data_IF_780357190161
#
_entry.id   IF_780357190161
#
_cell.length_a   1.000
_cell.length_b   1.000
_cell.length_c   1.000
_cell.angle_alpha   90.00
_cell.angle_beta   90.00
_cell.angle_gamma   90.00
#
_symmetry.space_group_name_H-M   'P 1'
#
loop_
_entity.id
_entity.type
_entity.pdbx_description
1 polymer ?
#
# COMPACT_ATOMS: atom_id res chain seq x y z
N UNK A 1 46.59 -22.35 2.98
CA UNK A 1 45.16 -21.52 2.36
C UNK A 1 45.05 -20.19 3.05
N UNK A 2 46.06 -19.23 1.91
CA UNK A 2 45.54 -17.92 2.56
C UNK A 2 44.97 -17.07 3.60
N UNK A 3 44.86 -16.68 4.43
CA UNK A 3 44.31 -16.02 4.79
C UNK A 3 43.68 -14.49 4.33
N UNK A 4 44.28 -14.18 3.48
CA UNK A 4 44.37 -12.76 2.62
C UNK A 4 42.94 -13.15 1.60
N UNK A 5 42.94 -14.77 1.20
CA UNK A 5 42.04 -15.29 0.14
C UNK A 5 40.74 -15.41 0.79
N UNK A 6 40.75 -15.85 1.97
CA UNK A 6 39.21 -15.75 2.78
C UNK A 6 38.36 -14.24 3.51
N UNK A 7 39.52 -13.67 3.30
CA UNK A 7 39.15 -12.09 3.68
C UNK A 7 38.30 -11.34 2.19
N UNK A 8 38.99 -11.61 1.23
CA UNK A 8 38.26 -11.51 -0.07
C UNK A 8 37.25 -11.69 -0.48
N UNK A 9 36.73 -13.44 -0.12
CA UNK A 9 35.53 -13.64 -0.29
C UNK A 9 34.48 -13.86 0.84
N UNK A 10 34.91 -12.97 1.24
CA UNK A 10 33.76 -12.14 2.66
C UNK A 10 33.29 -11.02 2.55
N UNK A 11 33.99 -9.79 2.27
CA UNK A 11 33.90 -8.95 1.17
C UNK A 11 32.64 -8.64 0.08
N UNK A 12 32.40 -9.59 -0.68
CA UNK A 12 32.13 -10.16 -2.32
C UNK A 12 30.24 -10.33 -1.67
N UNK A 13 29.89 -10.51 -0.45
CA UNK A 13 28.15 -10.90 -0.32
C UNK A 13 28.08 -10.05 0.61
N UNK A 14 28.58 -9.32 1.04
CA UNK A 14 27.44 -7.95 1.54
C UNK A 14 26.53 -7.09 0.98
N UNK A 15 27.20 -6.75 -0.48
CA UNK A 15 26.71 -5.71 -1.35
C UNK A 15 25.79 -6.08 -2.29
N UNK A 16 24.74 -7.15 -1.87
CA UNK A 16 23.50 -7.97 -2.59
C UNK A 16 22.13 -7.48 -2.15
N UNK A 17 22.54 -7.05 -0.93
CA UNK A 17 21.01 -7.07 -0.41
C UNK A 17 19.81 -5.41 -0.39
N UNK A 18 20.83 -4.58 -0.53
CA UNK A 18 20.25 -3.37 -1.45
C UNK A 18 19.55 -3.09 -2.62
N UNK A 19 19.37 -4.18 -2.99
CA UNK A 19 18.93 -4.41 -4.57
C UNK A 19 17.59 -4.10 -5.38
N UNK A 20 16.62 -4.44 -4.33
CA UNK A 20 14.70 -5.28 -4.30
C UNK A 20 14.15 -3.71 -3.92
N UNK A 21 14.69 -3.00 -3.28
CA UNK A 21 13.35 -1.89 -3.47
C UNK A 21 12.95 -1.16 -4.10
N UNK A 22 11.81 -1.20 -4.71
CA UNK A 22 11.13 -1.00 -5.80
C UNK A 22 10.89 0.67 -5.71
N UNK A 23 12.06 1.37 -6.37
CA UNK A 23 11.84 3.02 -6.00
C UNK A 23 10.81 3.63 -7.37
N UNK A 24 9.80 4.07 -6.72
CA UNK A 24 8.72 4.51 -7.62
C UNK A 24 8.95 6.30 -7.71
N UNK A 25 8.33 6.72 -8.68
CA UNK A 25 8.71 8.03 -8.87
C UNK A 25 7.42 8.41 -9.28
N UNK A 26 7.38 9.52 -9.02
CA UNK A 26 6.01 10.64 -8.74
C UNK A 26 5.03 10.75 -9.98
N UNK A 27 6.14 10.21 -11.55
CA UNK A 27 5.22 9.95 -12.34
C UNK A 27 4.41 8.52 -12.90
N UNK A 28 4.60 7.33 -11.76
CA UNK A 28 5.13 6.22 -11.71
C UNK A 28 3.46 6.43 -10.78
N UNK A 29 3.60 7.00 -9.75
CA UNK A 29 2.20 7.44 -8.89
C UNK A 29 1.09 8.01 -9.63
N UNK A 30 1.45 9.17 -10.23
CA UNK A 30 0.46 9.94 -11.25
C UNK A 30 -0.04 8.46 -12.41
N UNK A 31 0.90 7.75 -12.67
CA UNK A 31 0.54 7.10 -13.97
C UNK A 31 -0.26 5.74 -13.80
N UNK A 32 -0.29 5.12 -12.67
CA UNK A 32 -0.38 3.75 -12.13
C UNK A 32 -0.44 3.94 -10.26
N UNK A 33 -2.05 2.83 -10.02
CA UNK A 33 -2.19 2.48 -8.55
C UNK A 33 -1.51 2.24 -8.17
N UNK A 34 -0.35 2.39 -7.59
CA UNK A 34 0.75 1.34 -7.10
C UNK A 34 0.64 1.08 -5.54
N UNK A 35 -0.24 2.69 -5.02
CA UNK A 35 -0.94 2.33 -3.55
C UNK A 35 -1.35 0.69 -2.97
N UNK A 36 -2.25 0.33 -4.13
CA UNK A 36 -2.80 -0.60 -4.23
C UNK A 36 -2.19 -1.76 -3.84
N UNK A 37 -0.93 -2.41 -4.16
CA UNK A 37 0.27 -2.90 -4.36
C UNK A 37 1.29 -3.03 -2.81
N UNK A 38 1.03 -1.55 -2.57
CA UNK A 38 1.97 -0.91 -1.06
C UNK A 38 1.36 -1.49 -0.31
N UNK A 39 0.15 -1.58 -0.32
CA UNK A 39 -0.97 -1.69 1.35
C UNK A 39 -0.55 -3.34 1.50
N UNK A 40 -0.09 -3.99 0.91
CA UNK A 40 -0.12 -5.74 0.97
C UNK A 40 1.34 -6.27 1.13
N UNK A 41 2.29 -5.00 1.00
CA UNK A 41 3.55 -4.92 0.89
C UNK A 41 3.95 -4.60 2.75
N UNK A 42 4.26 -5.66 3.27
CA UNK A 42 5.00 -5.32 4.93
C UNK A 42 6.04 -4.31 5.06
N UNK A 43 7.06 -4.14 4.05
CA UNK A 43 8.11 -3.28 3.92
C UNK A 43 7.92 -2.03 3.38
N UNK A 44 6.80 -1.94 3.24
CA UNK A 44 6.45 -0.25 2.61
C UNK A 44 6.43 0.78 3.26
N UNK A 45 6.80 1.99 3.27
CA UNK A 45 6.65 3.39 4.27
C UNK A 45 5.41 3.95 4.00
N UNK A 46 4.24 4.28 5.18
CA UNK A 46 3.66 4.32 5.55
C UNK A 46 3.49 5.89 4.61
N UNK A 47 4.05 6.82 4.95
CA UNK A 47 4.30 8.16 3.81
C UNK A 47 4.24 8.45 2.46
N UNK A 48 5.62 6.54 1.80
CA UNK A 48 5.94 6.67 0.29
C UNK A 48 4.23 6.34 -0.33
N UNK A 49 3.75 5.23 0.52
CA UNK A 49 2.33 4.77 0.27
C UNK A 49 0.97 5.99 0.55
N UNK A 50 0.95 7.11 1.27
CA UNK A 50 0.08 7.75 1.43
C UNK A 50 0.42 9.06 0.35
N UNK A 51 2.01 9.40 -0.24
CA UNK A 51 1.77 10.22 -1.13
C UNK A 51 1.44 9.37 -2.76
N UNK A 52 2.03 8.41 -2.69
CA UNK A 52 1.31 7.63 -4.04
C UNK A 52 -0.08 7.70 -4.16
N UNK A 53 -1.13 7.31 -2.96
CA UNK A 53 -1.85 7.32 -3.03
C UNK A 53 -2.95 9.20 -3.42
N UNK A 54 -2.14 10.22 -2.94
CA UNK A 54 -2.06 11.48 -2.91
C UNK A 54 -2.33 11.63 -4.49
N UNK A 55 -0.79 11.43 -5.06
CA UNK A 55 -0.83 11.82 -6.52
C UNK A 55 -1.42 11.33 -7.60
N UNK A 56 -1.71 9.72 -7.15
CA UNK A 56 -2.77 9.10 -8.75
C UNK A 56 -4.07 10.17 -8.49
N UNK A 57 -4.40 10.50 -7.40
CA UNK A 57 -5.78 10.65 -7.38
C UNK A 57 -5.83 12.85 -7.55
N UNK A 58 -4.55 13.11 -7.75
CA UNK A 58 -4.47 14.63 -8.10
C UNK A 58 -4.72 14.34 -10.16
N UNK A 59 -3.96 13.24 -10.33
CA UNK A 59 -4.41 13.02 -12.11
C UNK A 59 -5.40 12.11 -12.24
N UNK A 60 -6.64 12.00 -11.61
CA UNK A 60 -7.20 10.28 -11.76
C UNK A 60 -8.88 10.79 -10.92
N UNK A 61 -9.83 10.68 -11.67
CA UNK A 61 -11.49 10.94 -10.84
C UNK A 61 -11.47 9.94 -9.84
N UNK A 62 -11.63 10.92 -8.56
CA UNK A 62 -11.68 8.91 -7.70
C UNK A 62 -13.20 8.59 -7.97
N UNK A 63 -13.32 7.40 -7.58
CA UNK A 63 -14.98 7.19 -7.65
C UNK A 63 -16.12 7.24 -6.70
N UNK A 64 -16.85 7.54 -7.11
CA UNK A 64 -18.25 8.11 -6.27
C UNK A 64 -18.59 7.30 -4.89
N UNK A 65 -18.82 7.55 -4.08
CA UNK A 65 -19.08 6.70 -3.34
C UNK A 65 -20.71 5.73 -3.62
N UNK A 66 -20.82 4.46 -2.98
CA UNK A 66 -21.99 3.62 -2.97
C UNK A 66 -23.11 4.38 -2.56
N UNK A 67 -23.58 5.03 -1.79
CA UNK A 67 -24.09 6.22 -1.80
C UNK A 67 -24.37 7.21 -2.39
N UNK A 68 -23.43 8.07 -3.48
CA UNK A 68 -23.34 9.25 -4.31
C UNK A 68 -24.91 9.06 -5.53
N UNK A 69 -24.24 6.95 -5.70
CA UNK A 69 -25.50 6.52 -6.82
C UNK A 69 -26.75 5.99 -6.40
N UNK A 70 -27.22 6.77 -5.59
CA UNK A 70 -28.77 6.89 -5.64
C UNK A 70 -29.94 7.71 -6.46
N UNK A 71 -29.43 7.00 -8.08
CA UNK A 71 -30.54 7.70 -8.70
C UNK A 71 -29.87 6.92 -9.63
N UNK A 72 -28.90 6.32 -10.14
CA UNK A 72 -28.18 6.04 -11.63
C UNK A 72 -28.92 4.00 -11.58
N UNK A 73 -29.66 3.63 -11.25
CA UNK A 73 -30.79 2.07 -11.32
C UNK A 73 -31.55 2.36 -12.32
N UNK A 74 -32.19 3.22 -12.65
CA UNK A 74 -33.81 3.41 -13.27
C UNK A 74 -32.97 3.25 -14.66
N UNK A 75 -31.83 2.99 -15.56
CA UNK A 75 -31.64 2.54 -16.54
C UNK A 75 -30.28 1.92 -16.94
N UNK A 76 -30.37 0.48 -16.02
CA UNK A 76 -29.46 -0.44 -16.61
C UNK A 76 -30.23 -1.04 -17.45
N UNK A 77 -29.56 -1.57 -19.04
CA UNK A 77 -30.17 -1.57 -20.14
C UNK A 77 -29.72 -3.32 -19.21
N UNK A 78 -30.80 -4.27 -19.42
CA UNK A 78 -31.14 -5.27 -18.98
C UNK A 78 -29.71 -6.37 -18.79
N UNK A 79 -29.38 -6.25 -19.98
CA UNK A 79 -27.74 -6.74 -20.54
C UNK A 79 -26.78 -5.88 -21.18
N UNK A 80 -25.90 -4.76 -20.20
CA UNK A 80 -24.69 -3.99 -20.64
C UNK A 80 -24.15 -4.78 -21.59
N UNK A 81 -23.10 -3.72 -22.88
CA UNK A 81 -22.39 -4.54 -23.66
C UNK A 81 -21.15 -5.27 -22.91
N UNK A 82 -20.52 -6.25 -23.04
CA UNK A 82 -19.27 -6.65 -22.84
C UNK A 82 -17.96 -5.31 -22.51
N UNK A 83 -17.94 -4.15 -23.15
CA UNK A 83 -17.16 -3.25 -23.00
C UNK A 83 -17.67 -2.44 -21.69
N UNK A 84 -18.66 -1.97 -21.40
CA UNK A 84 -19.66 -1.75 -20.35
C UNK A 84 -19.60 -2.56 -19.28
N UNK A 85 -19.69 -3.98 -19.16
CA UNK A 85 -19.11 -4.66 -18.29
C UNK A 85 -18.04 -4.34 -17.72
N UNK A 86 -17.44 -4.69 -18.77
CA UNK A 86 -16.07 -4.36 -18.38
C UNK A 86 -15.44 -3.24 -17.67
N UNK A 87 -16.07 -1.85 -17.99
CA UNK A 87 -15.70 -0.46 -17.25
C UNK A 87 -16.32 -0.86 -15.88
N UNK A 88 -17.79 -1.65 -15.41
CA UNK A 88 -18.36 -1.03 -14.24
C UNK A 88 -17.43 -1.95 -13.72
N UNK A 89 -16.62 -3.40 -13.96
CA UNK A 89 -16.48 -3.94 -12.76
C UNK A 89 -14.33 -3.30 -12.52
N UNK A 90 -14.22 -2.76 -13.81
CA UNK A 90 -12.70 -1.61 -13.40
C UNK A 90 -13.04 -0.71 -12.05
N UNK A 91 -14.31 -0.17 -12.55
CA UNK A 91 -14.95 1.01 -11.19
C UNK A 91 -15.23 0.24 -10.16
N UNK A 92 -16.29 -0.57 -10.36
CA UNK A 92 -16.14 -1.52 -8.76
C UNK A 92 -14.78 -1.86 -8.19
N UNK A 93 -13.87 -2.64 -8.41
CA UNK A 93 -12.34 -2.94 -8.55
C UNK A 93 -11.65 -1.54 -7.76
N UNK A 94 -11.90 -0.82 -8.48
CA UNK A 94 -11.07 0.30 -7.98
C UNK A 94 -12.00 1.33 -6.56
N UNK A 95 -13.27 1.32 -6.43
CA UNK A 95 -13.59 1.61 -5.34
C UNK A 95 -13.50 0.37 -4.33
N UNK A 96 -13.55 -0.67 -4.17
CA UNK A 96 -12.92 -1.74 -3.42
C UNK A 96 -11.71 -1.24 -2.94
N UNK A 97 -10.44 -1.18 -3.78
CA UNK A 97 -9.12 -0.55 -3.76
C UNK A 97 -9.13 0.73 -2.48
N UNK A 98 -10.32 1.68 -3.00
CA UNK A 98 -9.93 2.90 -2.42
C UNK A 98 -10.69 2.86 -0.80
N UNK A 99 -11.60 1.94 -0.63
CA UNK A 99 -12.31 1.89 0.81
C UNK A 99 -10.98 0.31 1.51
N UNK A 100 -10.38 -0.38 1.00
CA UNK A 100 -9.60 -0.88 1.24
C UNK A 100 -8.36 0.39 1.96
N UNK A 101 -8.11 1.03 1.35
CA UNK A 101 -7.37 2.01 1.74
C UNK A 101 -7.47 3.15 2.61
N UNK A 102 -8.25 3.40 2.95
CA UNK A 102 -8.96 4.43 3.52
C UNK A 102 -9.20 2.82 4.96
N UNK A 103 -9.63 1.80 5.19
CA UNK A 103 -9.36 1.03 6.44
C UNK A 103 -7.97 0.59 6.30
N UNK A 104 -6.83 0.40 5.48
CA UNK A 104 -5.42 0.05 5.78
C UNK A 104 -5.05 1.69 6.77
N UNK A 105 -5.11 2.72 6.26
CA UNK A 105 -4.65 3.76 6.71
C UNK A 105 -5.12 4.17 7.92
N UNK A 106 -6.60 3.75 8.36
CA UNK A 106 -7.03 3.99 10.00
C UNK A 106 -6.55 3.05 10.94
N UNK A 107 -6.24 1.19 10.22
CA UNK A 107 -5.63 0.19 11.15
C UNK A 107 -3.85 0.83 11.20
N UNK A 108 -3.78 1.04 9.81
CA UNK A 108 -1.68 1.31 10.87
C UNK A 108 -1.49 2.67 11.32
N UNK A 109 -2.31 3.74 11.06
CA UNK A 109 -1.68 5.21 11.59
C UNK A 109 -1.48 5.24 13.21
N UNK A 110 -1.76 4.28 13.81
CA UNK A 110 -1.69 4.33 15.68
C UNK A 110 -0.13 3.49 15.60
N UNK A 111 0.06 3.23 14.70
CA UNK A 111 1.59 2.19 14.72
C UNK A 111 2.59 2.58 13.59
N UNK A 112 2.46 3.88 12.97
CA UNK A 112 3.52 4.90 12.63
C UNK A 112 4.16 5.06 13.02
N UNK A 113 5.72 4.96 12.63
CA UNK A 113 6.69 5.41 13.64
C UNK A 113 7.07 7.02 12.74
N UNK A 114 7.52 8.06 13.51
CA UNK A 114 7.73 9.41 13.02
C UNK A 114 8.44 9.42 11.49
N UNK A 115 9.53 7.75 10.96
CA UNK A 115 10.12 7.96 9.82
C UNK A 115 9.31 7.33 8.91
N UNK A 116 7.98 7.03 8.95
CA UNK A 116 6.63 6.78 8.84
C UNK A 116 7.00 4.98 8.39
N UNK A 117 7.84 4.37 9.37
CA UNK A 117 7.73 2.78 9.43
C UNK A 117 6.66 1.99 10.19
N UNK A 118 6.32 1.00 9.43
CA UNK A 118 4.85 0.32 10.74
C UNK A 118 5.45 -0.08 11.28
N UNK A 119 5.15 -0.47 12.63
CA UNK A 119 5.19 -1.29 13.52
C UNK A 119 4.94 -2.88 13.09
N UNK A 120 5.20 -4.05 13.08
CA UNK A 120 5.02 -4.97 12.75
C UNK A 120 4.48 -5.65 13.96
N UNK A 121 3.59 -6.82 13.60
CA UNK A 121 2.93 -7.49 14.63
C UNK A 121 3.37 -8.03 16.11
N UNK A 122 4.83 -8.18 15.82
CA UNK A 122 5.40 -8.86 17.58
C UNK A 122 5.60 -7.45 17.40
N UNK A 123 6.43 -6.42 17.56
CA UNK A 123 6.65 -5.28 17.68
C UNK A 123 5.60 -4.42 18.26
N UNK A 124 4.51 -4.83 18.27
CA UNK A 124 2.60 -4.68 18.72
C UNK A 124 2.53 -4.92 19.86
N UNK A 125 2.81 -6.08 19.50
CA UNK A 125 2.74 -7.38 20.94
C UNK A 125 3.54 -7.03 22.37
N UNK A 126 4.90 -6.73 21.75
CA UNK A 126 5.74 -6.14 22.84
C UNK A 126 5.33 -4.79 23.49
N UNK A 127 4.78 -3.73 22.62
CA UNK A 127 4.33 -3.00 23.51
C UNK A 127 3.15 -2.65 24.31
N UNK A 128 2.48 -4.12 23.87
CA UNK A 128 0.95 -4.47 24.77
C UNK A 128 1.25 -5.32 25.65
N UNK A 129 2.25 -5.82 26.01
CA UNK A 129 2.84 -6.80 26.90
C UNK A 129 3.45 -6.01 28.02
N UNK A 130 4.19 -4.69 27.51
CA UNK A 130 4.84 -3.99 28.77
C UNK A 130 4.18 -2.78 29.18
N UNK A 131 3.30 -2.40 28.62
CA UNK A 131 2.11 -1.68 29.04
C UNK A 131 1.22 -2.42 29.88
N UNK A 132 0.62 -3.85 29.54
CA UNK A 132 0.13 -4.56 30.74
C UNK A 132 1.24 -4.59 32.45
N UNK A 133 2.35 -5.23 32.06
CA UNK A 133 3.23 -4.72 32.99
C UNK A 133 3.28 -3.68 34.03
N UNK A 134 3.46 -2.41 33.18
CA UNK A 134 3.56 -1.17 33.82
C UNK A 134 2.39 -0.71 34.39
N UNK A 135 1.36 -1.46 34.22
CA UNK A 135 -0.07 -1.11 34.78
C UNK A 135 -0.40 -1.94 36.24
N UNK A 136 0.45 -2.71 36.60
CA UNK A 136 -0.12 -3.56 37.83
C UNK A 136 1.11 -2.87 38.57
#
# INVERSE_FOLDING_TARGET
MNKFMLLCLLLCCTATVHAQQKQYTDKDYARTPVWIDMMDDTTTNYFEAEKAYKIYWQHHEKPGGEHDIIGEHAEREKIPSKHRQKKIRQDDDMRMAVKKYERWRQRVLPYVQQDGRILGPAQRLAIFEAQKENNK
#
